data_IF_149512223389
#
_entry.id   IF_149512223389
#
_cell.length_a   1.000
_cell.length_b   1.000
_cell.length_c   1.000
_cell.angle_alpha   90.00
_cell.angle_beta   90.00
_cell.angle_gamma   90.00
#
_symmetry.space_group_name_H-M   'P 1'
#
loop_
_entity.id
_entity.type
_entity.pdbx_description
1 polymer ?
#
# COMPACT_ATOMS: atom_id res chain seq x y z
N UNK A 1 -22.38 -29.39 38.90
CA UNK A 1 -21.18 -29.81 39.68
C UNK A 1 -19.97 -29.25 38.75
N UNK A 2 -19.48 -27.83 38.84
CA UNK A 2 -18.57 -27.08 38.01
C UNK A 2 -16.96 -27.88 37.61
N UNK A 3 -17.06 -28.19 36.37
CA UNK A 3 -15.90 -28.45 35.87
C UNK A 3 -14.42 -27.31 35.77
N UNK A 4 -13.91 -27.13 36.32
CA UNK A 4 -12.73 -25.40 36.33
C UNK A 4 -12.08 -25.84 35.19
N UNK A 5 -12.08 -25.42 34.31
CA UNK A 5 -11.65 -24.53 32.77
C UNK A 5 -10.50 -24.22 33.22
N UNK A 6 -9.75 -25.24 33.70
CA UNK A 6 -8.40 -24.38 34.21
C UNK A 6 -7.36 -23.75 33.08
N UNK A 7 -7.11 -22.77 33.16
CA UNK A 7 -6.41 -21.93 32.51
C UNK A 7 -5.01 -22.55 31.76
N UNK A 8 -4.52 -23.64 32.03
CA UNK A 8 -3.27 -23.68 31.62
C UNK A 8 -3.60 -25.40 30.97
N UNK A 9 -5.11 -26.04 31.01
CA UNK A 9 -5.01 -27.40 30.12
C UNK A 9 -4.39 -26.94 28.58
N UNK A 10 -3.86 -28.00 27.74
CA UNK A 10 -3.25 -28.18 26.92
C UNK A 10 -4.57 -27.64 25.43
N UNK A 11 -5.64 -27.94 25.51
CA UNK A 11 -6.92 -27.49 25.36
C UNK A 11 -7.18 -25.96 25.18
N UNK A 12 -6.81 -25.56 26.53
CA UNK A 12 -6.68 -23.89 26.45
C UNK A 12 -5.67 -23.31 26.14
N UNK A 13 -4.13 -23.56 26.10
CA UNK A 13 -3.14 -23.13 25.89
C UNK A 13 -3.28 -23.19 23.75
N UNK A 14 -3.63 -24.40 22.99
CA UNK A 14 -3.61 -24.64 22.37
C UNK A 14 -5.06 -23.42 21.16
N UNK A 15 -6.04 -22.99 22.34
CA UNK A 15 -6.99 -22.14 21.98
C UNK A 15 -6.44 -20.78 22.27
N UNK A 16 -5.27 -20.61 22.77
CA UNK A 16 -4.55 -19.18 23.34
C UNK A 16 -3.92 -18.71 22.06
N UNK A 17 -3.15 -20.11 21.20
CA UNK A 17 -2.31 -19.71 20.95
C UNK A 17 -2.79 -19.43 19.31
N UNK A 18 -3.87 -20.59 18.73
CA UNK A 18 -4.49 -20.53 18.25
C UNK A 18 -4.82 -18.86 18.24
N UNK A 19 -5.69 -18.13 18.87
CA UNK A 19 -5.66 -16.70 19.07
C UNK A 19 -5.09 -15.68 18.50
N UNK A 20 -4.21 -15.81 19.06
CA UNK A 20 -2.95 -14.95 18.77
C UNK A 20 -2.12 -14.57 17.71
N UNK A 21 -2.69 -15.76 16.52
CA UNK A 21 -2.71 -15.37 14.85
C UNK A 21 -3.54 -14.25 14.65
N UNK A 22 -2.90 -13.62 13.74
CA UNK A 22 -3.64 -12.23 12.99
C UNK A 22 -4.90 -12.88 12.36
N UNK A 23 -6.24 -13.67 13.44
CA UNK A 23 -7.48 -14.27 12.21
C UNK A 23 -8.01 -13.34 12.02
N UNK A 24 -8.46 -13.74 10.23
CA UNK A 24 -9.33 -12.88 9.28
C UNK A 24 -10.29 -12.16 9.78
N UNK A 25 -9.74 -10.95 9.91
CA UNK A 25 -11.19 -10.24 10.33
C UNK A 25 -12.93 -10.58 9.67
N UNK A 26 -12.85 -11.33 8.63
CA UNK A 26 -14.14 -12.02 7.93
C UNK A 26 -15.07 -12.59 9.52
N UNK A 27 -14.75 -13.09 10.67
CA UNK A 27 -15.67 -13.42 11.54
C UNK A 27 -15.27 -12.36 13.23
N UNK A 28 -15.07 -11.07 13.09
CA UNK A 28 -15.40 -9.99 13.72
C UNK A 28 -16.74 -9.17 13.77
N UNK A 29 -17.33 -9.19 14.82
CA UNK A 29 -18.29 -8.67 14.62
C UNK A 29 -18.37 -6.89 15.90
N UNK A 30 -18.63 -6.03 15.01
CA UNK A 30 -18.14 -4.37 15.49
C UNK A 30 -19.42 -4.27 16.57
N UNK A 31 -20.50 -4.75 16.72
CA UNK A 31 -21.76 -4.26 17.51
C UNK A 31 -21.95 -4.96 18.84
N UNK A 32 -21.00 -5.85 18.78
CA UNK A 32 -20.43 -6.28 20.26
C UNK A 32 -18.95 -6.54 20.41
N UNK A 33 -18.06 -5.86 19.64
CA UNK A 33 -16.83 -5.80 19.93
C UNK A 33 -16.06 -7.52 20.41
N UNK A 34 -16.53 -8.56 19.02
CA UNK A 34 -16.75 -9.67 19.91
C UNK A 34 -15.79 -10.40 18.15
N UNK A 35 -15.25 -10.58 18.72
CA UNK A 35 -14.10 -12.02 18.03
C UNK A 35 -14.74 -13.29 17.99
N UNK A 36 -15.18 -13.76 16.56
CA UNK A 36 -15.18 -15.18 16.70
C UNK A 36 -14.21 -15.72 16.03
N UNK A 37 -14.52 -17.43 16.23
CA UNK A 37 -13.15 -17.99 15.67
C UNK A 37 -13.16 -18.47 14.03
N UNK A 38 -14.40 -18.74 14.04
CA UNK A 38 -14.83 -19.79 12.62
C UNK A 38 -16.09 -19.03 12.62
N UNK A 39 -16.77 -19.39 11.08
CA UNK A 39 -17.93 -19.44 10.21
C UNK A 39 -19.44 -19.64 11.38
N UNK A 40 -19.09 -20.78 11.95
CA UNK A 40 -20.10 -21.36 12.53
C UNK A 40 -20.11 -20.58 14.07
N UNK A 41 -18.90 -20.05 15.00
CA UNK A 41 -18.80 -19.22 16.19
C UNK A 41 -19.71 -17.96 15.46
N UNK A 42 -18.97 -17.50 14.32
CA UNK A 42 -19.84 -15.93 14.22
C UNK A 42 -21.12 -16.52 14.08
N UNK A 43 -21.87 -16.95 13.01
CA UNK A 43 -23.66 -17.61 13.22
C UNK A 43 -24.13 -17.61 14.30
N UNK A 44 -23.43 -18.18 15.12
CA UNK A 44 -24.33 -18.35 16.73
C UNK A 44 -24.09 -17.24 17.36
N UNK A 45 -23.19 -16.20 17.10
CA UNK A 45 -23.35 -15.09 17.39
C UNK A 45 -24.17 -14.28 17.21
N UNK A 46 -24.28 -14.19 15.65
CA UNK A 46 -25.26 -13.21 15.35
C UNK A 46 -26.86 -13.60 15.77
N UNK A 47 -26.71 -14.87 15.83
CA UNK A 47 -28.61 -15.30 16.59
C UNK A 47 -28.56 -15.35 18.08
N UNK A 48 -27.19 -14.79 18.36
CA UNK A 48 -27.33 -14.52 19.99
C UNK A 48 -28.58 -13.37 20.68
N UNK A 49 -28.98 -13.64 21.63
CA UNK A 49 -30.14 -12.46 22.27
C UNK A 49 -29.13 -11.60 22.64
N UNK A 50 -28.03 -11.73 22.69
CA UNK A 50 -27.36 -10.44 22.96
C UNK A 50 -26.71 -9.59 22.05
N UNK A 51 -26.17 -10.15 20.88
CA UNK A 51 -26.25 -9.54 19.47
C UNK A 51 -27.62 -9.03 19.47
N UNK A 52 -28.64 -9.66 18.98
CA UNK A 52 -30.08 -9.06 18.65
C UNK A 52 -30.44 -7.67 19.86
N UNK A 53 -30.16 -7.80 20.97
CA UNK A 53 -30.67 -6.80 21.82
C UNK A 53 -29.60 -5.73 21.30
N UNK A 54 -28.22 -5.98 21.49
CA UNK A 54 -27.63 -4.44 20.66
C UNK A 54 -28.02 -3.87 19.43
N UNK A 55 -28.33 -5.05 18.33
CA UNK A 55 -29.38 -4.40 17.05
C UNK A 55 -30.54 -3.65 17.16
N UNK A 56 -31.06 -3.99 18.04
CA UNK A 56 -32.47 -3.04 18.98
C UNK A 56 -32.28 -1.83 19.14
N UNK A 57 -31.23 -1.88 20.23
CA UNK A 57 -30.98 -0.42 20.79
C UNK A 57 -30.13 -0.17 19.45
N UNK A 58 -29.12 -0.36 18.83
CA UNK A 58 -28.75 0.08 17.77
C UNK A 58 -29.97 0.93 16.62
N UNK A 59 -30.93 0.08 16.39
CA UNK A 59 -32.20 0.50 15.65
C UNK A 59 -33.29 1.56 16.46
N UNK A 60 -32.71 2.02 17.86
CA UNK A 60 -33.46 2.97 18.34
C UNK A 60 -32.73 4.31 17.98
N UNK A 61 -31.67 4.28 18.17
CA UNK A 61 -30.58 5.90 17.93
C UNK A 61 -29.35 5.30 16.84
N UNK A 62 -29.38 5.10 15.22
CA UNK A 62 -28.54 4.84 14.96
C UNK A 62 -27.34 6.04 14.59
N UNK A 63 -27.83 7.39 14.77
CA UNK A 63 -26.89 8.78 14.48
C UNK A 63 -25.73 8.90 16.10
N UNK A 64 -26.79 8.44 17.47
CA UNK A 64 -25.63 8.34 18.16
C UNK A 64 -24.89 7.85 18.63
N UNK A 65 -24.72 5.92 18.10
CA UNK A 65 -23.67 5.43 18.01
C UNK A 65 -23.01 5.78 16.98
N UNK A 66 -23.37 5.88 15.84
CA UNK A 66 -22.61 6.23 14.60
C UNK A 66 -20.88 7.78 14.76
N UNK A 67 -21.74 8.46 15.68
CA UNK A 67 -21.06 9.84 16.30
C UNK A 67 -20.37 9.33 17.17
N UNK A 68 -20.51 8.48 18.40
CA UNK A 68 -19.26 7.30 19.39
C UNK A 68 -18.53 6.89 18.82
N UNK A 69 -18.90 6.66 17.55
CA UNK A 69 -17.60 5.78 16.68
C UNK A 69 -16.85 6.41 16.18
N UNK A 70 -17.09 7.69 15.73
CA UNK A 70 -16.61 8.90 14.68
C UNK A 70 -15.92 9.09 16.14
N UNK A 71 -16.16 9.31 16.88
CA UNK A 71 -15.47 10.27 18.30
C UNK A 71 -13.97 9.60 18.33
N UNK A 72 -14.45 7.94 18.75
CA UNK A 72 -13.70 7.28 19.22
C UNK A 72 -12.52 6.45 18.10
N UNK A 73 -13.13 6.79 17.04
CA UNK A 73 -11.41 6.59 15.57
C UNK A 73 -11.14 7.48 15.48
N UNK A 74 -11.56 8.64 15.28
CA UNK A 74 -10.93 9.97 15.41
C UNK A 74 -9.55 10.21 16.65
N UNK A 75 -10.27 10.38 17.64
CA UNK A 75 -9.62 10.13 18.90
C UNK A 75 -8.54 9.10 19.02
N UNK A 76 -8.65 7.93 18.56
CA UNK A 76 -7.30 6.56 18.77
C UNK A 76 -6.40 6.50 17.52
N UNK A 77 -7.34 7.64 16.08
CA UNK A 77 -6.03 7.48 15.11
C UNK A 77 -5.49 8.60 15.17
N UNK A 78 -5.92 9.97 15.88
CA UNK A 78 -4.96 11.25 16.19
C UNK A 78 -3.91 10.61 17.14
N UNK A 79 -4.35 10.31 17.90
CA UNK A 79 -3.22 9.38 18.94
C UNK A 79 -2.38 8.35 18.18
N UNK A 80 -2.44 7.31 17.59
CA UNK A 80 -1.68 6.65 16.85
C UNK A 80 -1.05 7.57 16.02
N UNK A 81 -1.11 8.75 15.19
CA UNK A 81 -0.31 9.59 14.67
C UNK A 81 0.72 9.79 15.35
N UNK A 82 -0.34 10.54 17.07
CA UNK A 82 0.77 11.97 17.91
C UNK A 82 2.34 10.47 18.40
N UNK A 83 2.10 9.22 18.61
CA UNK A 83 2.73 8.60 19.11
C UNK A 83 3.70 8.13 18.03
N UNK A 84 3.26 7.22 16.51
CA UNK A 84 4.07 7.13 15.68
C UNK A 84 4.76 8.66 14.85
N UNK A 85 4.55 9.14 14.60
CA UNK A 85 4.14 10.49 13.33
C UNK A 85 4.06 11.55 13.99
N UNK A 86 4.74 12.09 14.65
CA UNK A 86 4.41 13.36 15.47
C UNK A 86 5.04 14.43 14.70
N UNK A 87 5.70 14.98 13.75
CA UNK A 87 6.19 15.63 12.83
C UNK A 87 6.56 15.32 11.18
N UNK A 88 6.29 13.88 10.96
CA UNK A 88 7.01 13.28 9.95
C UNK A 88 5.42 13.55 8.69
N UNK A 89 5.91 13.86 7.52
CA UNK A 89 4.89 13.51 6.79
C UNK A 89 4.94 12.16 5.67
N UNK A 90 3.61 11.53 6.22
CA UNK A 90 3.56 10.08 5.80
C UNK A 90 2.22 10.17 5.08
N UNK A 91 2.20 8.89 4.07
CA UNK A 91 0.81 8.82 3.37
C UNK A 91 -0.23 7.66 3.78
N UNK A 92 -1.49 8.19 3.97
CA UNK A 92 -2.79 8.37 4.77
C UNK A 92 -2.89 6.79 5.00
N UNK A 93 -2.22 5.78 3.87
CA UNK A 93 -3.26 4.26 3.87
C UNK A 93 -1.28 3.95 5.01
N UNK A 94 -0.39 4.12 5.00
CA UNK A 94 0.48 3.89 6.01
C UNK A 94 0.17 4.06 7.37
N UNK A 95 -0.11 4.42 7.55
CA UNK A 95 -1.11 5.30 9.08
C UNK A 95 -2.31 4.42 9.43
N UNK A 96 -3.09 4.44 8.41
CA UNK A 96 -4.19 3.63 8.53
C UNK A 96 -3.72 2.02 8.67
N UNK A 97 -2.91 1.18 7.78
CA UNK A 97 -2.40 0.12 7.69
C UNK A 97 -1.59 -0.27 9.31
N UNK A 98 -1.36 0.76 10.33
CA UNK A 98 -0.53 0.84 11.20
C UNK A 98 -1.85 0.88 12.53
N UNK A 99 -2.88 1.63 12.25
CA UNK A 99 -3.88 1.64 12.85
C UNK A 99 -4.61 -0.17 12.98
N UNK A 100 -5.42 -0.37 11.92
CA UNK A 100 -5.54 -1.28 12.15
C UNK A 100 -4.87 -2.72 12.53
N UNK A 101 -3.63 -2.41 12.42
CA UNK A 101 -3.03 -3.24 12.93
C UNK A 101 -3.10 -4.13 14.74
N UNK A 102 -3.62 -2.74 15.68
CA UNK A 102 -4.09 -3.19 16.76
C UNK A 102 -5.99 -4.09 16.23
N UNK A 103 -5.73 -4.94 17.29
CA UNK A 103 -6.79 -5.79 17.08
C UNK A 103 -8.10 -4.81 18.02
N UNK A 104 -7.84 -4.03 18.70
CA UNK A 104 -9.12 -3.41 19.26
C UNK A 104 -9.27 -2.29 18.50
N UNK A 105 -8.83 -1.85 16.85
CA UNK A 105 -9.30 -0.52 16.81
C UNK A 105 -11.38 -0.58 16.34
N UNK A 106 -11.14 0.46 15.83
CA UNK A 106 -12.78 0.95 15.49
C UNK A 106 -12.44 0.87 14.01
N UNK A 107 -13.32 -0.25 13.56
CA UNK A 107 -12.92 -0.49 11.76
C UNK A 107 -13.88 0.91 10.96
N UNK A 108 -12.68 1.46 10.29
CA UNK A 108 -13.87 2.93 9.26
C UNK A 108 -15.00 2.73 9.09
N UNK A 109 -15.58 1.77 8.39
CA UNK A 109 -17.27 1.13 8.09
C UNK A 109 -18.38 1.25 9.07
N UNK A 110 -17.65 1.24 10.22
CA UNK A 110 -18.38 1.93 11.52
C UNK A 110 -18.70 3.69 11.78
N UNK A 111 -17.95 4.14 11.70
CA UNK A 111 -17.96 5.74 11.18
C UNK A 111 -18.63 6.56 10.04
N UNK A 112 -19.14 7.27 10.09
CA UNK A 112 -19.62 8.47 9.02
C UNK A 112 -18.42 8.63 7.89
N UNK A 113 -17.46 8.51 7.95
CA UNK A 113 -16.63 7.94 6.56
C UNK A 113 -16.61 7.15 5.81
N UNK A 114 -17.39 6.61 4.30
CA UNK A 114 -17.37 5.75 3.68
C UNK A 114 -15.81 5.55 3.38
N UNK A 115 -14.68 6.03 3.13
CA UNK A 115 -13.03 6.16 2.67
C UNK A 115 -12.17 6.83 3.56
N UNK A 116 -11.27 5.69 3.38
CA UNK A 116 -10.24 7.12 4.22
C UNK A 116 -9.91 8.36 3.88
N UNK A 117 -9.99 8.60 2.73
CA UNK A 117 -9.91 9.47 1.65
C UNK A 117 -10.71 10.76 2.24
N UNK A 118 -12.11 9.84 2.49
CA UNK A 118 -13.07 11.57 3.54
C UNK A 118 -12.91 11.92 4.50
N UNK A 119 -12.29 10.84 5.24
CA UNK A 119 -11.78 10.84 6.49
C UNK A 119 -10.16 11.96 6.44
N UNK A 120 -9.41 11.72 5.31
CA UNK A 120 -8.27 12.55 5.42
C UNK A 120 -8.75 14.26 5.17
N UNK A 121 -9.99 14.16 4.15
CA UNK A 121 -10.25 15.39 3.44
C UNK A 121 -10.83 16.13 5.36
N UNK A 122 -11.26 15.59 5.75
CA UNK A 122 -11.91 15.89 7.56
C UNK A 122 -10.79 16.38 7.87
N UNK A 123 -10.33 15.91 8.27
CA UNK A 123 -8.89 15.81 9.37
C UNK A 123 -8.52 17.38 8.55
N UNK A 124 -8.02 17.79 7.20
CA UNK A 124 -7.64 18.72 6.46
C UNK A 124 -8.73 19.96 6.83
N UNK A 125 -9.71 20.20 6.77
CA UNK A 125 -10.78 20.87 7.16
C UNK A 125 -11.00 21.21 8.18
N UNK A 126 -10.81 20.57 9.64
CA UNK A 126 -10.83 20.40 11.23
C UNK A 126 -9.31 21.36 11.07
N UNK A 127 -8.67 21.06 10.47
CA UNK A 127 -7.09 21.77 10.88
C UNK A 127 -6.00 21.22 12.04
N UNK A 128 -6.84 19.45 12.04
CA UNK A 128 -6.10 18.74 13.18
C UNK A 128 -4.73 18.00 12.22
N UNK A 129 -4.84 18.20 11.08
CA UNK A 129 -3.67 17.31 9.98
C UNK A 129 -3.39 18.62 9.05
N UNK A 130 -2.09 18.54 8.47
CA UNK A 130 -1.95 19.05 7.17
C UNK A 130 -1.89 18.29 5.75
N UNK A 131 -2.90 18.48 5.44
CA UNK A 131 -2.81 17.02 3.94
C UNK A 131 -2.32 17.93 2.70
N UNK A 132 -1.80 16.88 1.77
CA UNK A 132 -1.41 17.20 0.66
C UNK A 132 -1.21 16.32 -0.22
N UNK A 133 -2.19 16.59 -1.33
CA UNK A 133 -2.67 15.65 -2.54
C UNK A 133 -1.33 15.45 -3.27
N UNK A 134 -0.82 14.32 -3.99
CA UNK A 134 0.63 13.99 -4.81
C UNK A 134 -0.17 12.64 -5.54
N UNK A 135 0.23 12.53 -6.69
CA UNK A 135 0.26 11.29 -7.75
C UNK A 135 0.28 10.38 -7.36
N UNK A 136 0.93 9.97 -5.96
CA UNK A 136 1.43 8.88 -5.33
C UNK A 136 0.23 8.30 -4.63
N UNK A 137 -1.02 9.17 -3.78
CA UNK A 137 -1.44 9.34 -2.85
C UNK A 137 -1.59 10.57 -2.12
N UNK A 138 -2.69 10.01 -0.87
CA UNK A 138 -2.97 11.07 0.22
C UNK A 138 -1.99 11.84 0.90
N UNK A 139 -0.84 12.73 1.38
CA UNK A 139 -0.06 12.79 2.66
C UNK A 139 -0.60 13.23 3.80
N UNK A 140 -0.25 13.03 5.22
CA UNK A 140 -0.30 13.93 5.76
C UNK A 140 0.22 14.01 6.88
N UNK A 141 0.34 15.52 8.09
CA UNK A 141 1.13 15.91 8.63
C UNK A 141 0.29 16.12 9.80
N UNK A 142 0.95 15.51 10.70
CA UNK A 142 -0.19 16.21 12.37
C UNK A 142 0.58 17.37 12.99
N UNK A 143 -0.37 18.38 13.21
CA UNK A 143 -0.37 19.25 14.03
C UNK A 143 -0.47 19.28 15.31
N UNK A 144 0.59 19.25 15.84
CA UNK A 144 0.44 19.49 17.66
C UNK A 144 0.02 20.27 17.91
N UNK A 145 -0.90 20.57 18.21
CA UNK A 145 -1.15 21.96 19.47
C UNK A 145 -1.13 22.16 20.70
N UNK A 146 -0.10 21.08 20.92
CA UNK A 146 0.21 21.28 23.21
C UNK A 146 1.00 22.63 22.60
N UNK A 147 1.10 23.20 23.57
CA UNK A 147 1.94 24.28 23.92
C UNK A 147 3.43 24.45 23.92
N UNK A 148 3.79 23.05 24.38
CA UNK A 148 5.26 23.08 24.33
C UNK A 148 6.00 23.09 23.30
N UNK A 149 5.64 22.23 21.90
CA UNK A 149 5.97 22.48 20.72
C UNK A 149 6.03 23.56 19.85
N UNK A 150 5.28 24.34 20.01
CA UNK A 150 5.00 26.09 19.78
C UNK A 150 6.30 26.75 20.91
N UNK A 151 6.17 26.24 22.07
CA UNK A 151 7.45 27.22 22.73
C UNK A 151 8.70 26.61 22.12
N UNK A 152 9.35 25.12 21.77
CA UNK A 152 10.34 24.54 21.38
C UNK A 152 10.68 25.58 20.13
N UNK A 153 9.50 25.25 19.05
CA UNK A 153 10.03 26.01 17.64
C UNK A 153 9.55 27.31 17.92
N UNK A 154 9.26 28.24 18.80
CA UNK A 154 9.61 29.62 19.17
C UNK A 154 11.05 29.86 19.54
N UNK A 155 11.19 28.77 20.72
CA UNK A 155 12.90 29.05 21.05
C UNK A 155 13.66 28.55 20.08
N UNK A 156 14.04 27.76 18.58
CA UNK A 156 14.60 27.34 18.27
C UNK A 156 14.51 28.54 17.21
N UNK A 157 13.43 28.86 16.47
CA UNK A 157 13.44 30.37 16.02
C UNK A 157 13.96 31.39 16.56
N UNK A 158 14.01 31.98 17.43
CA UNK A 158 14.81 32.43 18.76
C UNK A 158 16.03 32.63 18.54
N UNK A 159 16.47 31.13 18.65
CA UNK A 159 18.23 30.86 18.67
C UNK A 159 18.54 31.11 17.35
N UNK A 160 18.10 30.18 16.34
CA UNK A 160 18.48 30.58 14.64
C UNK A 160 18.20 32.70 14.60
N UNK A 161 17.17 33.22 15.01
CA UNK A 161 17.44 34.68 14.89
C UNK A 161 18.71 34.99 15.44
N UNK A 162 18.68 34.81 16.69
CA UNK A 162 19.83 35.38 17.21
C UNK A 162 21.57 35.01 16.50
N UNK A 163 21.23 33.81 15.82
CA UNK A 163 22.53 32.45 15.62
C UNK A 163 22.82 34.14 14.24
N UNK A 164 22.31 34.12 13.06
CA UNK A 164 21.78 34.84 12.24
C UNK A 164 22.48 36.41 12.70
N UNK A 165 21.88 36.56 13.52
CA UNK A 165 22.52 38.63 13.90
C UNK A 165 24.03 38.27 14.74
N UNK A 166 24.31 37.10 15.10
CA UNK A 166 25.70 36.88 15.28
C UNK A 166 26.61 36.52 14.35
N UNK A 167 26.50 35.88 13.09
CA UNK A 167 26.79 35.89 11.67
C UNK A 167 27.48 37.15 11.56
N UNK A 168 25.87 38.01 11.17
CA UNK A 168 26.12 38.86 10.16
C UNK A 168 26.92 40.12 11.24
N UNK A 169 27.07 40.40 12.18
CA UNK A 169 28.29 40.63 13.25
C UNK A 169 29.46 40.26 12.76
N UNK A 170 29.55 39.19 12.83
CA UNK A 170 30.96 38.53 12.55
C UNK A 170 31.72 38.50 11.38
N UNK A 171 30.99 38.77 10.21
CA UNK A 171 31.30 39.12 8.99
C UNK A 171 31.23 40.41 8.90
N UNK A 172 30.76 41.07 9.60
CA UNK A 172 31.13 42.80 9.24
C UNK A 172 32.54 42.96 10.57
N UNK A 173 32.81 42.59 10.97
CA UNK A 173 34.19 42.46 12.00
C UNK A 173 35.42 41.80 10.97
N UNK A 174 35.07 40.51 10.65
CA UNK A 174 36.15 40.08 9.14
C UNK A 174 36.30 40.66 8.20
N UNK A 175 35.08 41.69 6.91
CA UNK A 175 36.08 42.23 6.61
C UNK A 175 36.43 44.02 6.93
N UNK A 176 36.60 44.90 8.07
CA UNK A 176 37.01 45.53 8.57
C UNK A 176 38.64 44.94 8.42
N UNK A 177 38.68 43.64 9.18
CA UNK A 177 39.91 43.04 9.49
C UNK A 177 40.60 43.18 7.91
N UNK A 178 39.91 42.50 7.13
CA UNK A 178 40.57 41.95 5.74
C UNK A 178 40.72 43.31 5.16
N UNK A 179 39.84 44.64 5.48
CA UNK A 179 39.95 46.21 4.59
C UNK A 179 41.10 47.02 5.61
N UNK A 180 41.49 46.20 6.75
CA UNK A 180 42.59 47.06 7.78
C UNK A 180 43.76 46.28 6.96
N UNK A 181 43.98 44.70 6.76
CA UNK A 181 44.82 44.12 6.61
C UNK A 181 45.71 44.94 4.84
N UNK A 182 44.63 45.22 4.12
CA UNK A 182 45.14 44.95 2.51
C UNK A 182 45.38 46.63 2.58
N UNK A 183 44.98 47.48 3.58
CA UNK A 183 45.43 49.17 3.71
C UNK A 183 46.98 49.12 4.16
N UNK A 184 47.28 48.30 5.28
CA UNK A 184 48.59 47.92 5.65
C UNK A 184 49.51 47.05 4.52
N UNK A 185 48.84 46.52 3.44
CA UNK A 185 49.88 45.68 2.60
C UNK A 185 49.58 46.73 1.52
N UNK A 186 48.67 47.74 1.23
CA UNK A 186 48.55 48.72 0.43
C UNK A 186 49.72 50.30 0.60
N UNK A 187 50.33 50.27 1.36
CA UNK A 187 51.14 51.48 1.58
C UNK A 187 52.83 50.88 2.37
N UNK A 188 53.24 50.90 1.16
CA UNK A 188 54.77 50.60 1.39
C UNK A 188 55.68 50.23 0.12
N UNK A 189 55.98 50.34 -0.92
CA UNK A 189 57.13 49.61 -1.60
C UNK A 189 58.38 49.68 -0.95
N UNK A 190 58.67 48.64 -1.79
CA UNK A 190 60.65 48.21 -2.07
C UNK A 190 61.31 47.52 -0.68
N UNK A 191 61.47 46.61 -1.11
CA UNK A 191 63.20 45.51 -0.67
C UNK A 191 63.44 44.97 0.79
N UNK A 192 63.09 43.84 0.82
CA UNK A 192 64.09 42.94 0.87
C UNK A 192 64.14 41.74 0.61
N UNK A 193 63.99 40.94 -0.81
CA UNK A 193 63.57 39.53 -0.71
C UNK A 193 65.31 38.78 -0.08
N UNK A 194 64.98 38.02 0.32
CA UNK A 194 65.31 36.45 0.10
C UNK A 194 64.25 35.11 0.72
N UNK A 195 64.13 33.70 0.09
CA UNK A 195 64.65 33.65 -0.75
C UNK A 195 63.77 32.32 -0.60
N UNK A 196 62.81 31.58 -1.95
CA UNK A 196 62.34 30.60 -2.28
C UNK A 196 63.28 29.97 -2.93
N UNK A 197 63.49 28.75 -2.30
CA UNK A 197 63.81 27.44 -3.22
C UNK A 197 62.49 26.51 -3.43
N UNK A 198 62.48 25.81 -4.52
CA UNK A 198 61.06 25.79 -5.15
C UNK A 198 60.58 24.20 -4.70
N UNK A 199 59.28 23.83 -5.40
CA UNK A 199 58.60 22.42 -4.76
C UNK A 199 59.21 21.53 -5.89
N UNK A 200 59.51 20.28 -5.57
CA UNK A 200 59.20 19.17 -5.92
C UNK A 200 59.58 18.07 -5.40
N UNK A 201 59.02 16.62 -4.94
CA UNK A 201 58.91 15.36 -4.81
C UNK A 201 59.83 14.79 -3.99
N UNK A 202 59.56 14.05 -3.09
CA UNK A 202 59.27 12.70 -2.72
C UNK A 202 58.56 12.09 -1.25
N UNK A 203 58.06 11.32 -1.00
CA UNK A 203 57.44 10.29 -0.31
C UNK A 203 59.08 9.49 0.28
N UNK A 204 58.90 9.39 1.96
CA UNK A 204 58.97 8.69 2.58
C UNK A 204 59.35 8.56 3.69
N UNK A 205 58.67 7.95 4.91
CA UNK A 205 59.04 6.78 5.75
C UNK A 205 60.34 7.64 6.96
N UNK A 206 59.15 7.56 8.50
CA UNK A 206 60.41 7.22 9.60
C UNK A 206 60.35 8.24 10.17
N UNK A 207 59.95 8.68 11.86
CA UNK A 207 60.38 8.40 12.99
C UNK A 207 61.01 9.43 13.73
N UNK A 208 60.28 9.90 14.67
CA UNK A 208 60.52 10.56 15.92
C UNK A 208 59.89 11.66 17.01
N UNK A 209 59.30 11.75 17.23
CA UNK A 209 58.70 12.66 17.95
C UNK A 209 59.47 13.77 19.06
N UNK A 210 58.58 15.15 18.84
CA UNK A 210 58.65 15.92 20.61
C UNK A 210 57.57 16.07 20.88
N UNK A 211 57.96 15.92 22.33
CA UNK A 211 56.10 16.10 23.18
C UNK A 211 56.17 17.43 23.79
N UNK A 212 54.58 17.23 24.40
CA UNK A 212 54.73 18.42 25.58
C UNK A 212 53.48 17.98 26.56
N UNK A 213 54.32 17.66 27.93
CA UNK A 213 52.66 16.91 28.86
C UNK A 213 52.52 17.97 29.53
N UNK A 214 51.52 17.91 30.23
CA UNK A 214 50.91 18.53 31.63
C UNK A 214 49.60 17.97 31.96
N UNK A 215 50.29 16.69 33.11
CA UNK A 215 49.88 15.80 34.03
C UNK A 215 48.38 16.31 34.92
N UNK A 216 47.38 15.63 35.45
CA UNK A 216 47.76 14.86 36.99
C UNK A 216 46.38 14.07 37.20
N UNK A 217 47.14 12.81 37.45
CA UNK A 217 46.53 11.81 38.05
C UNK A 217 45.13 10.82 37.85
N UNK A 218 44.65 9.39 37.40
CA UNK A 218 44.15 8.85 38.27
C UNK A 218 44.69 7.56 38.27
N UNK A 219 44.79 6.96 39.43
CA UNK A 219 46.13 6.04 40.10
C UNK A 219 45.20 4.56 39.88
N UNK A 220 45.68 3.51 39.33
CA UNK A 220 44.92 1.95 38.76
C UNK A 220 45.79 1.10 39.74
N UNK A 221 44.16 0.23 40.36
CA UNK A 221 45.41 -1.20 40.32
C UNK A 221 44.11 -2.39 39.02
N UNK A 222 45.00 -2.71 38.01
CA UNK A 222 45.58 -4.09 37.82
C UNK A 222 45.05 -5.40 38.54
N UNK A 223 44.85 -6.57 37.37
CA UNK A 223 45.79 -6.64 36.19
C UNK A 223 45.31 -8.32 35.76
N UNK A 224 45.48 -8.17 34.47
CA UNK A 224 46.05 -9.17 33.69
C UNK A 224 45.40 -10.84 33.83
N UNK A 225 45.04 -11.20 32.77
CA UNK A 225 45.36 -12.57 32.17
C UNK A 225 44.77 -13.92 31.34
N UNK A 226 44.99 -13.65 29.82
CA UNK A 226 44.45 -14.19 29.32
C UNK A 226 44.00 -16.32 29.38
N UNK A 227 42.53 -16.44 28.56
CA UNK A 227 42.55 -17.84 27.83
C UNK A 227 43.32 -19.38 28.28
N UNK A 228 42.64 -20.73 28.39
CA UNK A 228 42.25 -20.97 26.97
C UNK A 228 41.04 -22.18 27.23
N UNK A 229 40.91 -22.78 25.64
CA UNK A 229 39.88 -23.69 25.63
C UNK A 229 39.92 -25.10 25.83
N UNK A 230 39.01 -25.82 25.65
CA UNK A 230 38.60 -27.16 25.29
C UNK A 230 38.06 -27.84 26.87
N UNK A 231 36.92 -28.64 26.50
CA UNK A 231 36.02 -29.97 26.93
C UNK A 231 35.98 -30.76 27.27
N UNK A 232 35.00 -31.66 28.14
CA UNK A 232 34.56 -32.69 28.12
C UNK A 232 35.23 -33.89 29.57
N UNK A 233 34.09 -34.66 30.07
CA UNK A 233 33.22 -35.10 30.00
C UNK A 233 32.42 -35.85 31.02
N UNK A 234 31.30 -36.20 31.09
CA UNK A 234 30.71 -37.12 31.39
C UNK A 234 28.73 -37.73 30.87
N UNK A 235 28.35 -38.77 30.42
CA UNK A 235 27.35 -39.06 29.57
C UNK A 235 27.06 -40.01 30.58
N UNK A 236 26.03 -40.24 30.45
CA UNK A 236 24.84 -41.26 29.67
C UNK A 236 23.68 -41.71 30.04
N UNK A 237 23.10 -41.40 28.40
CA UNK A 237 22.48 -42.64 27.63
C UNK A 237 20.87 -42.61 28.08
N UNK A 238 19.73 -43.22 27.13
CA UNK A 238 19.97 -43.78 25.68
C UNK A 238 18.76 -43.61 24.77
N UNK A 239 19.30 -43.66 23.09
CA UNK A 239 18.74 -44.25 22.24
C UNK A 239 16.89 -44.11 22.07
N UNK A 240 16.43 -43.79 20.53
CA UNK A 240 16.92 -44.35 19.14
C UNK A 240 15.39 -43.64 18.08
N UNK A 241 16.52 -43.16 17.12
CA UNK A 241 15.94 -43.78 15.65
C UNK A 241 14.32 -43.08 14.76
N UNK A 242 13.56 -42.47 14.12
CA UNK A 242 14.26 -42.95 12.65
C UNK A 242 12.98 -41.90 11.62
N UNK A 243 13.65 -40.95 11.16
CA UNK A 243 13.62 -40.55 9.70
C UNK A 243 11.71 -39.81 9.28
N UNK A 244 11.28 -38.74 8.55
CA UNK A 244 11.92 -38.85 7.60
C UNK A 244 11.08 -37.37 6.84
N UNK A 245 12.12 -36.32 6.09
CA UNK A 245 11.45 -35.50 5.00
C UNK A 245 11.49 -33.87 5.08
N UNK A 246 12.60 -33.39 4.46
CA UNK A 246 12.78 -31.93 4.48
C UNK A 246 11.65 -31.71 3.26
N UNK A 247 11.17 -29.95 3.39
CA UNK A 247 10.18 -29.35 2.34
C UNK A 247 10.44 -27.48 2.53
N UNK A 248 11.43 -26.99 1.49
CA UNK A 248 11.78 -25.86 1.67
C UNK A 248 10.82 -24.68 1.94
N UNK A 249 11.33 -23.92 2.97
CA UNK A 249 10.07 -22.53 3.26
C UNK A 249 10.68 -21.56 2.57
N UNK A 250 9.90 -21.05 0.82
CA UNK A 250 10.03 -20.27 0.22
C UNK A 250 8.76 -19.30 0.88
N UNK A 251 9.52 -17.83 1.00
CA UNK A 251 8.76 -16.94 0.92
C UNK A 251 7.32 -16.55 0.20
N UNK A 252 6.24 -16.94 1.12
CA UNK A 252 4.69 -16.02 0.60
C UNK A 252 4.19 -15.22 1.23
N UNK A 253 4.54 -14.87 1.96
CA UNK A 253 3.88 -13.68 2.59
C UNK A 253 3.89 -11.97 2.92
N UNK A 254 4.31 -12.12 1.45
CA UNK A 254 4.62 -10.52 1.02
C UNK A 254 3.31 -10.90 -0.65
N UNK A 255 2.48 -11.77 -0.78
CA UNK A 255 2.18 -12.11 -2.13
C UNK A 255 0.65 -11.32 -1.58
N UNK A 256 0.04 -11.77 -0.21
CA UNK A 256 -1.47 -11.69 -0.02
C UNK A 256 -1.85 -9.82 0.11
N UNK A 257 -0.74 -8.78 0.66
CA UNK A 257 -0.93 -7.65 0.76
C UNK A 257 -1.27 -6.93 -0.59
N UNK A 258 -0.29 -7.47 -1.49
CA UNK A 258 -0.27 -7.09 -2.72
C UNK A 258 -1.46 -7.05 -3.57
N UNK A 259 -2.10 -8.31 -3.63
CA UNK A 259 -2.72 -9.22 -4.71
C UNK A 259 -4.46 -8.86 -3.86
N UNK A 260 -4.28 -8.51 -2.88
CA UNK A 260 -5.71 -7.94 -1.82
C UNK A 260 -5.88 -6.27 -2.62
N UNK A 261 -4.44 -5.32 -2.41
CA UNK A 261 -4.49 -4.36 -3.24
C UNK A 261 -5.05 -4.02 -4.71
N UNK A 262 -4.30 -4.77 -5.39
CA UNK A 262 -4.68 -4.84 -7.10
C UNK A 262 -6.25 -5.48 -7.00
N UNK A 263 -6.86 -6.70 -6.78
CA UNK A 263 -8.10 -6.54 -6.26
C UNK A 263 -9.16 -5.88 -6.54
N UNK A 264 -8.56 -5.22 -5.55
CA UNK A 264 -9.49 -3.71 -5.09
C UNK A 264 -9.40 -2.76 -5.71
N UNK A 265 -8.69 -2.19 -6.73
CA UNK A 265 -8.21 -1.53 -8.14
C UNK A 265 -9.20 -2.17 -9.25
N UNK A 266 -9.28 -3.72 -9.32
CA UNK A 266 -9.51 -4.23 -10.41
C UNK A 266 -10.91 -4.44 -10.22
N UNK A 267 -11.62 -4.50 -9.00
CA UNK A 267 -12.95 -3.94 -8.49
C UNK A 267 -13.22 -2.70 -8.74
N UNK A 268 -13.07 -1.78 -8.40
CA UNK A 268 -13.03 -0.15 -8.56
C UNK A 268 -13.18 -0.06 -10.12
N UNK A 269 -12.19 -0.57 -11.20
CA UNK A 269 -11.69 -0.42 -12.53
C UNK A 269 -13.23 -0.76 -13.18
N UNK A 270 -13.70 -2.51 -12.73
CA UNK A 270 -14.75 -2.83 -13.30
C UNK A 270 -16.23 -2.37 -12.38
N UNK A 271 -16.34 -1.48 -11.88
CA UNK A 271 -17.27 -0.53 -10.95
C UNK A 271 -17.54 0.58 -12.13
N UNK A 272 -16.14 1.31 -12.39
CA UNK A 272 -16.23 2.68 -13.15
C UNK A 272 -16.47 2.06 -15.14
N UNK A 273 -15.33 1.25 -15.14
CA UNK A 273 -15.57 0.48 -16.15
C UNK A 273 -16.85 -0.10 -17.32
N UNK A 274 -17.88 -0.60 -16.21
CA UNK A 274 -18.48 -1.69 -16.80
C UNK A 274 -19.65 -0.57 -17.08
N UNK A 275 -19.77 -0.34 -18.57
CA UNK A 275 -20.84 0.21 -19.26
C UNK A 275 -21.95 -0.29 -19.87
N UNK A 276 -23.24 0.05 -19.96
CA UNK A 276 -24.39 -0.07 -21.06
C UNK A 276 -24.02 -0.62 -21.93
N UNK A 277 -23.08 0.11 -22.68
CA UNK A 277 -22.29 -0.26 -23.95
C UNK A 277 -21.09 -1.17 -23.98
N UNK A 278 -21.08 -2.12 -25.26
CA UNK A 278 -20.05 -3.28 -25.11
C UNK A 278 -19.59 -2.81 -26.85
N UNK A 279 -20.37 -2.50 -28.09
CA UNK A 279 -19.70 -2.18 -29.02
C UNK A 279 -18.35 -1.77 -28.93
N UNK A 280 -17.39 -1.92 -29.91
CA UNK A 280 -16.06 -1.62 -29.99
C UNK A 280 -15.63 -2.19 -31.23
N UNK A 281 -14.81 -1.04 -32.50
CA UNK A 281 -14.63 -1.16 -33.37
C UNK A 281 -13.43 -2.57 -33.62
N UNK A 282 -13.23 -3.67 -34.89
CA UNK A 282 -12.31 -4.41 -35.11
C UNK A 282 -12.65 -5.65 -34.49
N UNK A 283 -13.62 -5.78 -33.56
CA UNK A 283 -14.46 -6.93 -32.89
C UNK A 283 -15.58 -7.62 -34.29
N UNK A 284 -15.16 -9.10 -34.17
CA UNK A 284 -16.49 -9.83 -34.99
C UNK A 284 -17.79 -10.38 -34.11
N UNK A 285 -18.47 -10.13 -34.55
CA UNK A 285 -20.01 -10.06 -33.96
C UNK A 285 -21.00 -11.27 -34.79
N UNK A 286 -22.16 -11.46 -34.36
CA UNK A 286 -23.01 -12.76 -34.93
C UNK A 286 -24.45 -11.68 -34.63
N UNK A 287 -24.89 -11.53 -36.33
CA UNK A 287 -26.02 -10.81 -36.05
C UNK A 287 -27.27 -11.92 -35.41
N UNK A 288 -28.28 -11.06 -34.73
CA UNK A 288 -29.26 -11.97 -34.06
C UNK A 288 -30.76 -11.36 -34.20
N UNK A 289 -30.97 -10.22 -35.19
CA UNK A 289 -31.71 -9.74 -35.51
C UNK A 289 -32.61 -10.57 -36.30
N UNK A 290 -34.01 -10.75 -35.93
CA UNK A 290 -34.97 -11.42 -36.81
C UNK A 290 -35.87 -10.83 -37.73
N UNK A 291 -35.48 -9.78 -37.54
CA UNK A 291 -36.01 -8.72 -38.85
C UNK A 291 -35.10 -9.16 -40.39
N UNK A 292 -33.86 -9.03 -39.90
CA UNK A 292 -33.11 -9.17 -41.27
C UNK A 292 -32.92 -10.45 -41.47
N UNK A 293 -33.73 -11.73 -40.53
CA UNK A 293 -33.31 -13.34 -41.16
C UNK A 293 -34.19 -13.37 -42.67
N UNK A 294 -35.57 -12.46 -42.91
CA UNK A 294 -35.45 -12.42 -44.24
C UNK A 294 -34.72 -12.30 -45.32
N UNK A 295 -33.77 -11.44 -44.78
CA UNK A 295 -32.84 -10.66 -45.63
C UNK A 295 -31.39 -11.76 -45.69
N UNK A 296 -31.27 -12.85 -44.93
CA UNK A 296 -30.41 -14.23 -45.07
C UNK A 296 -29.30 -13.68 -44.01
N UNK A 297 -29.37 -12.33 -43.12
CA UNK A 297 -28.25 -12.18 -42.08
C UNK A 297 -28.54 -12.63 -40.53
N UNK A 298 -29.33 -13.25 -40.52
CA UNK A 298 -29.49 -14.26 -39.21
C UNK A 298 -28.62 -15.50 -39.22
N UNK A 299 -27.85 -15.06 -37.84
CA UNK A 299 -26.51 -15.80 -37.21
C UNK A 299 -25.51 -15.65 -38.16
N UNK A 300 -25.51 -14.87 -38.98
CA UNK A 300 -24.59 -14.66 -39.88
C UNK A 300 -23.34 -13.93 -39.17
N UNK A 301 -21.78 -13.93 -39.48
CA UNK A 301 -20.56 -13.11 -38.65
C UNK A 301 -20.26 -11.66 -39.55
N UNK A 302 -20.15 -11.04 -38.67
CA UNK A 302 -19.69 -9.78 -39.26
C UNK A 302 -18.94 -8.70 -38.29
N UNK A 303 -18.13 -7.88 -38.96
CA UNK A 303 -17.06 -7.29 -38.26
C UNK A 303 -17.44 -5.70 -38.05
N UNK A 304 -17.57 -5.39 -36.81
CA UNK A 304 -17.32 -3.68 -36.56
C UNK A 304 -16.35 -2.86 -37.63
N UNK A 305 -16.86 -2.75 -38.13
CA UNK A 305 -15.79 -1.22 -38.74
C UNK A 305 -15.91 0.08 -38.06
N UNK A 306 -17.02 0.17 -37.45
CA UNK A 306 -16.92 1.52 -36.88
C UNK A 306 -18.43 1.62 -36.16
N UNK A 307 -18.50 2.47 -34.97
CA UNK A 307 -19.51 2.70 -33.79
C UNK A 307 -19.92 3.80 -34.25
N UNK A 308 -20.78 4.12 -33.81
CA UNK A 308 -22.27 5.21 -34.25
C UNK A 308 -22.54 5.68 -32.90
N UNK A 309 -22.45 6.43 -31.88
CA UNK A 309 -23.24 6.88 -30.88
C UNK A 309 -23.16 6.29 -29.75
N UNK A 310 -21.98 4.87 -29.76
CA UNK A 310 -21.73 3.81 -28.74
C UNK A 310 -22.21 2.45 -28.29
N UNK A 311 -23.32 2.70 -29.49
CA UNK A 311 -24.74 1.54 -29.19
C UNK A 311 -24.84 1.04 -30.75
N UNK A 312 -24.77 1.75 -31.95
CA UNK A 312 -24.89 1.42 -33.14
C UNK A 312 -23.63 1.03 -33.79
N UNK A 313 -23.64 -0.39 -34.30
CA UNK A 313 -22.29 -0.81 -34.83
C UNK A 313 -22.40 -0.47 -36.50
N UNK A 314 -21.77 -0.07 -37.19
CA UNK A 314 -21.75 -0.53 -38.61
C UNK A 314 -20.65 -1.80 -38.78
N UNK A 315 -21.35 -2.75 -39.26
CA UNK A 315 -20.97 -4.05 -39.03
C UNK A 315 -21.22 -4.47 -40.87
N UNK A 316 -19.96 -4.88 -41.23
CA UNK A 316 -19.48 -5.48 -42.71
C UNK A 316 -19.96 -6.90 -42.64
N UNK A 317 -20.63 -7.29 -43.19
CA UNK A 317 -20.05 -9.05 -43.26
C UNK A 317 -19.66 -9.42 -44.07
N UNK A 318 -19.23 -10.56 -43.30
CA UNK A 318 -17.62 -11.74 -43.90
C UNK A 318 -18.47 -12.43 -45.29
N UNK A 319 -19.04 -13.04 -45.22
CA UNK A 319 -19.72 -13.65 -46.36
C UNK A 319 -19.98 -12.97 -47.83
N UNK A 320 -21.19 -11.89 -47.55
CA UNK A 320 -21.69 -10.98 -48.34
C UNK A 320 -21.05 -9.36 -48.26
N UNK A 321 -20.26 -9.20 -47.85
CA UNK A 321 -19.23 -7.79 -47.79
C UNK A 321 -20.28 -6.63 -47.84
N UNK A 322 -21.97 -6.47 -47.18
CA UNK A 322 -22.71 -5.81 -47.64
C UNK A 322 -22.00 -4.79 -45.81
N UNK A 323 -22.30 -3.45 -45.55
CA UNK A 323 -22.17 -3.15 -44.75
C UNK A 323 -23.44 -2.53 -43.87
N UNK A 324 -23.90 -3.06 -42.55
CA UNK A 324 -25.17 -2.67 -42.08
C UNK A 324 -24.96 -2.32 -40.93
N UNK A 325 -26.06 -1.30 -40.23
CA UNK A 325 -26.29 -0.31 -39.57
C UNK A 325 -26.76 -1.09 -38.14
N UNK A 326 -26.69 -1.81 -37.60
CA UNK A 326 -27.32 -2.84 -36.33
C UNK A 326 -26.93 -2.25 -34.93
N UNK A 327 -28.32 -2.37 -33.96
CA UNK A 327 -28.27 -1.92 -32.71
C UNK A 327 -27.30 -3.28 -31.84
N UNK A 328 -26.87 -2.69 -30.74
CA UNK A 328 -25.83 -3.74 -29.54
C UNK A 328 -27.14 -5.37 -29.69
N UNK A 329 -28.29 -4.27 -29.15
CA UNK A 329 -29.03 -5.69 -28.73
C UNK A 329 -29.26 -6.71 -29.95
N UNK A 330 -29.29 -6.40 -30.91
CA UNK A 330 -29.40 -7.30 -32.11
C UNK A 330 -27.90 -8.16 -32.33
N UNK A 331 -27.07 -8.06 -31.55
CA UNK A 331 -25.77 -8.43 -32.44
C UNK A 331 -25.06 -9.48 -31.18
N UNK A 332 -24.66 -10.34 -31.16
CA UNK A 332 -24.01 -11.33 -29.95
C UNK A 332 -22.68 -11.59 -30.52
N UNK A 333 -21.54 -11.28 -29.24
CA UNK A 333 -20.19 -11.72 -28.70
C UNK A 333 -19.60 -12.98 -29.64
N UNK A 334 -18.81 -13.08 -30.04
CA UNK A 334 -18.09 -14.35 -31.06
C UNK A 334 -16.85 -14.40 -30.35
N UNK A 335 -16.84 -16.09 -29.89
CA UNK A 335 -15.80 -16.49 -28.91
C UNK A 335 -14.89 -17.03 -29.80
N UNK A 336 -13.23 -16.97 -30.60
CA UNK A 336 -12.76 -17.72 -31.10
C UNK A 336 -12.02 -18.89 -30.46
N UNK A 337 -11.71 -19.84 -31.60
CA UNK A 337 -11.20 -21.52 -30.81
C UNK A 337 -9.92 -20.67 -29.92
N UNK A 338 -9.86 -21.90 -29.24
CA UNK A 338 -8.56 -21.55 -28.04
C UNK A 338 -7.10 -21.07 -28.67
N UNK A 339 -6.51 -20.56 -28.08
CA UNK A 339 -5.29 -19.56 -28.56
C UNK A 339 -5.40 -18.59 -29.23
N UNK A 340 -7.11 -18.37 -29.73
CA UNK A 340 -7.70 -17.25 -30.95
C UNK A 340 -7.14 -15.55 -29.79
N UNK A 341 -7.67 -14.68 -30.83
CA UNK A 341 -7.48 -13.25 -30.40
C UNK A 341 -8.40 -12.91 -29.90
N UNK A 342 -8.87 -11.93 -28.12
CA UNK A 342 -10.19 -11.83 -28.41
C UNK A 342 -9.67 -10.21 -27.92
N UNK A 343 -10.86 -9.67 -28.02
CA UNK A 343 -10.86 -7.85 -27.67
C UNK A 343 -11.37 -7.93 -26.14
N UNK A 344 -11.27 -7.06 -24.60
CA UNK A 344 -12.31 -7.19 -23.56
C UNK A 344 -13.31 -6.16 -23.92
N UNK A 345 -14.57 -6.45 -24.18
CA UNK A 345 -15.42 -5.03 -24.55
C UNK A 345 -16.23 -4.53 -23.36
N UNK A 346 -15.78 -5.39 -22.35
CA UNK A 346 -16.40 -4.29 -21.14
C UNK A 346 -15.60 -4.76 -19.56
N UNK A 347 -16.05 -5.00 -18.40
CA UNK A 347 -15.53 -4.64 -17.34
C UNK A 347 -14.12 -3.97 -17.55
N UNK A 348 -12.97 -4.20 -15.74
CA UNK A 348 -12.18 -3.66 -15.74
C UNK A 348 -11.29 -3.19 -16.72
N UNK A 349 -10.73 -4.26 -17.71
CA UNK A 349 -9.56 -4.69 -18.70
C UNK A 349 -10.29 -4.04 -20.40
N UNK A 350 -11.59 -3.25 -20.17
CA UNK A 350 -12.35 -2.92 -21.24
C UNK A 350 -10.81 -2.29 -22.33
N UNK A 351 -10.84 -2.40 -23.66
CA UNK A 351 -10.13 -2.22 -24.15
C UNK A 351 -8.82 -3.06 -25.00
N UNK A 352 -8.61 -4.01 -23.99
CA UNK A 352 -7.17 -4.80 -23.68
C UNK A 352 -7.59 -5.99 -24.82
N UNK A 353 -6.57 -6.21 -25.38
CA UNK A 353 -6.51 -7.39 -25.97
C UNK A 353 -6.03 -8.59 -25.25
N UNK A 354 -6.23 -9.84 -25.42
CA UNK A 354 -6.03 -10.92 -24.57
C UNK A 354 -5.99 -12.19 -25.26
N UNK A 355 -5.55 -13.33 -25.28
CA UNK A 355 -5.55 -14.82 -25.74
C UNK A 355 -6.36 -15.72 -24.79
N UNK A 356 -7.59 -16.59 -25.61
CA UNK A 356 -8.02 -17.02 -25.28
C UNK A 356 -7.26 -18.34 -24.55
N UNK A 357 -7.44 -18.79 -23.56
CA UNK A 357 -6.55 -20.14 -22.72
C UNK A 357 -7.89 -21.14 -22.92
N UNK A 358 -9.07 -20.72 -22.04
CA UNK A 358 -10.11 -22.03 -21.54
C UNK A 358 -11.01 -21.27 -21.95
N UNK A 359 -12.13 -22.42 -22.54
CA UNK A 359 -13.96 -21.83 -22.18
C UNK A 359 -14.29 -23.02 -21.37
N UNK A 360 -15.64 -22.39 -20.85
CA UNK A 360 -16.36 -23.26 -19.83
C UNK A 360 -17.18 -22.83 -19.99
N UNK A 361 -18.11 -23.66 -20.53
CA UNK A 361 -19.61 -23.34 -20.90
C UNK A 361 -20.27 -23.71 -19.93
N UNK A 362 -20.06 -24.45 -18.98
CA UNK A 362 -21.06 -24.57 -18.00
C UNK A 362 -21.57 -22.89 -16.90
N UNK A 363 -20.21 -22.74 -16.85
CA UNK A 363 -20.37 -20.96 -16.14
C UNK A 363 -20.12 -19.90 -17.21
N UNK A 364 -20.74 -20.13 -18.63
CA UNK A 364 -20.29 -18.92 -19.40
C UNK A 364 -19.45 -18.11 -19.60
N UNK A 365 -18.08 -18.93 -18.99
CA UNK A 365 -16.85 -17.95 -18.83
C UNK A 365 -15.92 -17.99 -19.27
N UNK A 366 -14.91 -17.31 -19.80
CA UNK A 366 -13.30 -17.89 -20.43
C UNK A 366 -12.36 -17.52 -19.74
N UNK A 367 -11.29 -18.32 -19.53
CA UNK A 367 -9.71 -17.53 -19.21
C UNK A 367 -9.16 -16.79 -20.60
N UNK A 368 -8.69 -16.11 -19.82
CA UNK A 368 -7.84 -15.18 -20.88
C UNK A 368 -6.79 -14.65 -20.46
N UNK A 369 -6.18 -14.54 -21.45
CA UNK A 369 -4.23 -14.03 -20.89
C UNK A 369 -4.07 -12.70 -21.52
N UNK A 370 -4.62 -11.85 -20.95
CA UNK A 370 -3.88 -9.75 -21.81
C UNK A 370 -2.39 -9.94 -23.06
N UNK A 371 -3.01 -9.66 -23.88
CA UNK A 371 -1.50 -9.24 -24.73
C UNK A 371 -1.34 -8.05 -24.86
N UNK A 372 -0.23 -7.83 -24.60
CA UNK A 372 0.07 -6.23 -24.73
C UNK A 372 -0.49 -5.25 -23.83
N UNK A 373 0.24 -4.62 -22.99
CA UNK A 373 -0.48 -3.35 -22.59
C UNK A 373 0.38 -3.03 -21.12
N UNK A 374 -0.38 -2.52 -20.31
CA UNK A 374 0.19 -2.26 -18.85
C UNK A 374 -0.10 -3.62 -18.44
N UNK A 375 -0.84 -4.43 -18.47
CA UNK A 375 -1.23 -5.30 -17.88
C UNK A 375 -0.82 -7.05 -18.81
N UNK A 376 0.49 -6.62 -19.62
CA UNK A 376 0.64 -7.73 -19.95
C UNK A 376 1.45 -8.71 -19.59
N UNK A 377 0.69 -10.20 -20.00
CA UNK A 377 0.78 -11.75 -19.16
C UNK A 377 -0.36 -12.02 -18.18
N UNK A 378 -0.91 -10.97 -17.55
CA UNK A 378 -1.93 -11.25 -16.41
C UNK A 378 -3.41 -12.13 -17.08
N UNK A 379 -3.27 -13.48 -16.55
CA UNK A 379 -4.57 -14.36 -16.56
C UNK A 379 -5.62 -13.95 -15.97
N UNK A 380 -6.60 -13.71 -16.71
CA UNK A 380 -7.88 -13.72 -16.25
C UNK A 380 -8.78 -15.01 -16.25
N UNK A 381 -8.91 -15.30 -14.78
CA UNK A 381 -9.62 -16.57 -14.61
C UNK A 381 -11.29 -16.59 -14.83
N UNK A 382 -12.00 -15.96 -15.16
CA UNK A 382 -13.30 -15.93 -15.10
C UNK A 382 -13.62 -14.49 -16.10
N UNK A 383 -13.53 -14.58 -17.26
CA UNK A 383 -14.84 -13.45 -17.86
C UNK A 383 -15.90 -14.28 -18.78
N UNK A 384 -16.59 -13.37 -18.49
CA UNK A 384 -18.08 -13.92 -18.97
C UNK A 384 -18.11 -13.72 -20.07
N UNK A 385 -18.91 -14.37 -21.52
CA UNK A 385 -18.36 -14.26 -22.93
C UNK A 385 -19.80 -13.18 -23.47
N UNK A 386 -20.21 -12.13 -22.75
CA UNK A 386 -20.32 -10.92 -22.93
C UNK A 386 -19.49 -9.82 -23.23
N UNK A 387 -18.13 -9.99 -22.40
CA UNK A 387 -17.41 -8.96 -22.23
C UNK A 387 -16.11 -9.31 -23.21
N UNK A 388 -16.17 -10.51 -23.57
CA UNK A 388 -15.02 -10.65 -24.96
C UNK A 388 -15.72 -10.94 -26.30
N UNK A 389 -15.22 -10.61 -27.52
CA UNK A 389 -15.22 -10.81 -28.63
C UNK A 389 -14.31 -10.84 -29.70
N UNK A 390 -14.41 -11.85 -30.54
CA UNK A 390 -13.16 -12.08 -31.65
C UNK A 390 -12.37 -11.13 -31.82
N UNK A 391 -11.29 -10.74 -32.04
CA UNK A 391 -10.98 -9.64 -32.98
C UNK A 391 -10.41 -9.96 -34.48
N UNK A 392 -10.57 -9.33 -35.24
CA UNK A 392 -10.42 -9.59 -36.75
C UNK A 392 -8.92 -9.28 -36.91
N UNK A 393 -8.08 -10.11 -37.16
CA UNK A 393 -7.16 -10.04 -37.19
C UNK A 393 -6.14 -9.30 -38.41
#
# INVERSE_FOLDING_TARGET
>A
MGGKNDFLTPKAIANRIKAKGLQKLRWYCQMCQKQCRDENGFKCHCLSESHQRQMQVFGQNPTRIVDGYTEEFERTFLEHMRRSHRSSRVAATVVYNEYIADRHHVHMNSTEWATLTEFVKYLGRTGKCKVDETPKGWFMTYIDRDSETLFKERLKNKRVRSDLAEEERQELAIKRQIERAVEETGSGSSSVVPDLPPPSEKLDASGGKIAFALATSLKALNSNGSAPSSSAFEAVENEKETRSGGGKKSRSDGLNALEELMKEEEKAKERSNRKDYWICEGIVVKVMSKALADKGYYKQKGVVVKVIDKYVGEVQMIESKHVLRIDQEELETVIPQIGGLVRIVNGAYRGSNARLLSVDTGRFCAKVQIEKGIYDGRVLPAVDYEDISKVMQ
#
